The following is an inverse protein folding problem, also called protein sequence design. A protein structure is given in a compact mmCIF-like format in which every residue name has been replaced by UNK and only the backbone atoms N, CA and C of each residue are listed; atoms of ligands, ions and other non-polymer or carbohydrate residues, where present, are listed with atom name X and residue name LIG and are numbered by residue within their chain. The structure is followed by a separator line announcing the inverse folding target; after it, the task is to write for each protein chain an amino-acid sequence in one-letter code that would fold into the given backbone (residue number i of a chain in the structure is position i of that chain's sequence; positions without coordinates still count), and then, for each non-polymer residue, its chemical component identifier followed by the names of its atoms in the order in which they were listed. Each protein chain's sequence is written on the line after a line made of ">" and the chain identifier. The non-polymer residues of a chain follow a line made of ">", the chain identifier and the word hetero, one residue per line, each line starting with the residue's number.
data_IF_711399846578
#
_entry.id   IF_711399846578
#
_cell.length_a   1.000
_cell.length_b   1.000
_cell.length_c   1.000
_cell.angle_alpha   90.00
_cell.angle_beta   90.00
_cell.angle_gamma   90.00
#
_symmetry.space_group_name_H-M   'P 1'
#
loop_
_entity.id
_entity.type
_entity.pdbx_description
1 polymer ?
#
# COMPACT_ATOMS: atom_id res chain seq x y z
N UNK A 1 5.83 24.85 -15.00
CA UNK A 1 5.68 24.14 -15.49
C UNK A 1 5.31 23.13 -14.44
N UNK A 2 3.98 22.41 -14.37
CA UNK A 2 3.47 21.73 -13.60
C UNK A 2 3.51 20.53 -14.11
N UNK A 3 3.92 19.21 -13.58
CA UNK A 3 3.89 17.83 -13.61
C UNK A 3 3.13 17.19 -12.59
N UNK A 4 1.60 17.19 -13.61
CA UNK A 4 1.15 15.85 -12.42
C UNK A 4 1.84 15.07 -11.96
N UNK A 5 1.97 14.55 -10.83
CA UNK A 5 2.02 13.50 -9.92
C UNK A 5 1.57 12.82 -10.41
N UNK A 6 2.21 11.65 -10.59
CA UNK A 6 1.77 10.24 -10.79
C UNK A 6 1.71 9.41 -9.89
N UNK A 7 0.66 8.47 -9.39
CA UNK A 7 0.44 7.76 -8.28
C UNK A 7 0.36 6.58 -8.73
N UNK A 8 0.96 5.74 -7.84
CA UNK A 8 1.59 4.07 -8.34
C UNK A 8 0.41 3.26 -6.96
N UNK A 9 -0.77 2.46 -7.69
CA UNK A 9 -1.32 2.02 -7.03
C UNK A 9 -1.00 0.55 -6.67
N UNK A 10 -0.95 0.05 -5.43
CA UNK A 10 -0.77 -0.97 -5.09
C UNK A 10 -2.07 -1.77 -4.21
N UNK A 11 -2.48 -3.24 -5.65
CA UNK A 11 -3.74 -4.00 -4.82
C UNK A 11 -3.12 -5.05 -4.06
N UNK A 12 -3.08 -5.06 -3.21
CA UNK A 12 -3.21 -6.10 -1.93
C UNK A 12 -1.88 -4.99 -1.33
N UNK A 13 -2.04 -5.25 0.27
CA UNK A 13 -1.41 -4.98 1.23
C UNK A 13 -1.03 -6.04 2.24
N UNK A 14 -0.52 -7.20 1.63
CA UNK A 14 -0.28 -8.37 2.45
C UNK A 14 1.59 -7.75 2.79
N UNK A 15 2.08 -8.64 2.95
CA UNK A 15 3.30 -8.52 3.37
C UNK A 15 4.08 -7.93 2.60
N UNK A 16 4.12 -8.40 0.98
CA UNK A 16 4.62 -7.61 0.06
C UNK A 16 3.99 -6.34 -0.86
N UNK A 17 2.92 -6.43 -0.63
CA UNK A 17 2.28 -4.94 -0.91
C UNK A 17 2.71 -4.22 -0.17
N UNK A 18 2.34 -4.16 1.21
CA UNK A 18 2.69 -3.18 1.99
C UNK A 18 4.13 -2.79 1.82
N UNK A 19 5.16 -3.74 2.32
CA UNK A 19 6.08 -3.29 2.31
C UNK A 19 6.38 -2.45 0.91
N UNK A 20 6.39 -2.90 -0.24
CA UNK A 20 6.84 -1.83 -0.96
C UNK A 20 5.66 -1.12 -1.67
N UNK A 21 5.20 -0.59 -0.77
CA UNK A 21 4.43 0.36 -0.74
C UNK A 21 5.01 1.62 0.48
N UNK A 22 5.76 1.32 1.34
CA UNK A 22 6.40 1.58 2.26
C UNK A 22 7.72 2.53 1.43
N UNK A 23 8.23 1.49 0.60
CA UNK A 23 9.77 1.32 0.05
C UNK A 23 9.27 2.57 -1.23
N UNK A 24 8.47 2.19 -2.04
CA UNK A 24 7.78 3.20 -3.18
C UNK A 24 7.62 4.86 -2.45
N UNK A 25 7.27 5.05 -1.45
CA UNK A 25 6.36 6.02 -0.89
C UNK A 25 7.80 7.08 0.26
N UNK A 26 8.81 6.55 0.59
CA UNK A 26 10.08 6.46 1.41
C UNK A 26 11.01 6.84 -0.02
N UNK A 27 10.86 6.53 -1.54
CA UNK A 27 11.59 6.69 -2.22
C UNK A 27 10.91 7.83 -3.44
N UNK A 28 9.69 8.78 -2.65
CA UNK A 28 9.36 9.69 -3.39
C UNK A 28 8.01 9.64 -4.21
N UNK A 29 7.54 8.49 -4.54
CA UNK A 29 6.48 8.36 -5.68
C UNK A 29 5.10 8.59 -4.51
N UNK A 30 3.99 8.60 -5.07
CA UNK A 30 2.87 8.97 -4.37
C UNK A 30 2.41 7.36 -4.99
N UNK A 31 1.92 7.01 -3.61
CA UNK A 31 1.36 5.06 -3.35
C UNK A 31 -0.05 5.40 -3.18
N UNK A 32 -0.77 4.51 -3.34
CA UNK A 32 -2.34 4.43 -2.99
C UNK A 32 -2.39 2.89 -3.20
N UNK A 33 -2.71 2.53 -2.05
CA UNK A 33 -2.75 0.86 -1.33
C UNK A 33 -4.41 0.80 -1.95
N UNK A 34 -4.52 -0.47 -1.74
CA UNK A 34 -6.05 -1.08 -2.16
C UNK A 34 -5.94 -2.44 -1.47
N UNK A 35 -7.04 -2.59 -0.42
CA UNK A 35 -7.27 -3.58 0.46
C UNK A 35 -8.57 -4.06 1.37
N UNK A 36 -8.70 -5.11 1.20
CA UNK A 36 -10.43 -5.43 1.03
C UNK A 36 -10.33 -5.35 2.69
N UNK A 37 -9.67 -5.77 3.15
CA UNK A 37 -9.67 -6.52 4.73
C UNK A 37 -9.93 -4.87 5.51
N UNK A 38 -11.13 -4.69 5.97
CA UNK A 38 -11.46 -3.79 6.90
C UNK A 38 -9.78 -4.04 8.04
N UNK A 39 -9.65 -4.30 8.89
CA UNK A 39 -8.89 -4.39 10.04
C UNK A 39 -7.35 -4.28 9.46
N UNK A 40 -6.66 -4.38 8.25
CA UNK A 40 -5.90 -4.12 7.82
C UNK A 40 -5.82 -2.63 7.71
N UNK A 41 -6.72 -1.96 7.08
CA UNK A 41 -7.20 -0.79 6.86
C UNK A 41 -7.04 -0.07 8.31
N UNK A 42 -7.61 -0.78 9.28
CA UNK A 42 -8.16 0.20 10.58
C UNK A 42 -6.59 0.20 10.99
N UNK A 43 -5.57 -0.95 10.96
CA UNK A 43 -4.31 -0.42 11.53
C UNK A 43 -3.43 0.27 10.85
N UNK A 44 -3.92 0.47 9.23
CA UNK A 44 -2.55 1.40 8.56
C UNK A 44 -3.06 3.13 9.15
N UNK A 45 -4.25 2.92 9.42
CA UNK A 45 -4.81 4.25 9.96
C UNK A 45 -3.88 4.85 11.01
N UNK A 46 -3.60 3.75 12.17
CA UNK A 46 -2.70 3.58 13.34
C UNK A 46 -1.17 4.09 12.61
N UNK A 47 -1.01 4.14 11.58
CA UNK A 47 0.20 3.96 11.23
C UNK A 47 0.93 2.37 11.57
N UNK A 48 0.26 1.57 11.65
CA UNK A 48 0.41 0.17 12.03
C UNK A 48 0.91 -0.74 10.93
N UNK A 49 1.15 -1.76 10.98
CA UNK A 49 1.35 -2.86 9.92
C UNK A 49 0.89 -3.97 10.49
N UNK A 50 -0.31 -5.22 9.79
CA UNK A 50 -0.80 -5.84 10.50
C UNK A 50 0.00 -7.60 10.38
N UNK A 51 1.11 -7.26 10.49
CA UNK A 51 2.45 -8.53 10.68
C UNK A 51 3.42 -7.85 11.12
N UNK A 52 4.29 -8.19 12.04
CA UNK A 52 5.72 -7.51 12.48
C UNK A 52 6.67 -7.85 12.05
N UNK A 53 7.28 -6.50 11.23
CA UNK A 53 8.26 -6.28 10.26
C UNK A 53 9.54 -5.43 11.19
N UNK A 54 10.95 -5.46 11.56
CA UNK A 54 11.19 -4.67 12.41
C UNK A 54 11.68 -3.36 11.40
N UNK A 55 11.36 -2.15 12.08
CA UNK A 55 11.22 -0.50 11.58
C UNK A 55 10.25 -0.29 10.63
N UNK A 56 9.09 -1.21 10.38
CA UNK A 56 8.07 -1.09 9.16
C UNK A 56 7.00 0.06 10.23
N UNK A 57 7.15 -0.19 10.87
CA UNK A 57 6.10 0.76 11.55
C UNK A 57 6.21 2.43 12.03
N UNK A 58 7.57 2.13 12.18
CA UNK A 58 7.96 3.83 12.47
C UNK A 58 8.68 4.51 10.67
N UNK A 59 8.67 3.40 9.45
CA UNK A 59 8.80 3.86 8.66
C UNK A 59 7.16 4.17 8.13
N UNK A 60 6.16 3.94 8.55
CA UNK A 60 5.05 4.41 7.81
C UNK A 60 4.96 5.43 9.00
N UNK A 61 5.13 5.97 10.11
CA UNK A 61 5.17 7.42 10.60
C UNK A 61 5.87 8.41 10.12
N UNK A 62 7.13 8.09 9.04
CA UNK A 62 8.18 8.99 8.84
C UNK A 62 7.49 9.46 7.36
N UNK A 63 6.45 8.69 6.73
CA UNK A 63 6.16 9.18 5.47
C UNK A 63 5.59 10.54 5.60
N UNK A 64 5.76 11.42 4.58
CA UNK A 64 5.13 12.78 4.65
C UNK A 64 3.63 12.45 4.34
N UNK A 65 2.54 13.47 4.80
CA UNK A 65 1.16 13.35 4.61
C UNK A 65 1.15 13.49 3.59
N UNK A 66 -0.29 11.99 3.09
CA UNK A 66 -0.81 12.04 1.95
C UNK A 66 0.19 11.41 0.69
N UNK A 67 1.56 11.40 1.02
CA UNK A 67 2.34 10.45 -0.04
C UNK A 67 1.87 8.88 0.03
N UNK A 68 1.21 7.90 0.94
CA UNK A 68 0.66 6.90 1.27
C UNK A 68 -0.45 7.08 1.53
N UNK A 69 -1.88 6.56 0.62
CA UNK A 69 -2.95 6.82 0.96
C UNK A 69 -3.92 5.10 0.74
N UNK A 70 -4.96 5.45 1.00
CA UNK A 70 -5.50 3.38 0.84
C UNK A 70 -6.56 3.70 1.03
N UNK A 71 -7.10 2.48 0.42
CA UNK A 71 -8.84 2.09 0.71
C UNK A 71 -9.07 1.01 0.08
N UNK A 72 -10.34 0.68 -0.20
CA UNK A 72 -10.66 -0.26 -0.18
C UNK A 72 -10.82 -1.08 -1.57
N UNK A 73 -11.41 0.42 -2.09
CA UNK A 73 -11.88 -0.25 -3.81
C UNK A 73 -10.61 0.55 -4.27
N UNK A 74 -10.72 0.24 -5.52
CA UNK A 74 -9.62 1.00 -6.41
C UNK A 74 -10.06 1.61 -6.83
N UNK A 75 -9.40 3.06 -7.09
CA UNK A 75 -10.25 4.62 -7.16
C UNK A 75 -10.59 4.98 -8.63
N UNK A 76 -11.47 5.71 -8.95
CA UNK A 76 -11.31 5.76 -10.14
C UNK A 76 -10.72 7.10 -10.53
N UNK A 77 -9.31 7.27 -11.03
CA UNK A 77 -8.50 8.12 -10.52
C UNK A 77 -7.97 8.19 -12.11
N UNK A 78 -7.88 9.58 -12.66
CA UNK A 78 -6.75 9.67 -14.09
C UNK A 78 -5.27 9.71 -14.00
N UNK A 79 -5.07 9.75 -12.42
CA UNK A 79 -3.38 10.06 -11.69
C UNK A 79 -2.93 8.96 -11.32
N UNK A 80 -3.38 7.90 -11.89
CA UNK A 80 -2.81 6.94 -11.38
C UNK A 80 -2.14 6.14 -12.47
N UNK A 81 -0.84 5.88 -13.00
CA UNK A 81 -0.01 5.48 -14.23
C UNK A 81 0.52 4.46 -13.84
N UNK A 82 0.02 3.40 -12.65
CA UNK A 82 0.88 2.23 -12.46
C UNK A 82 -0.12 1.48 -11.29
N UNK A 83 0.12 0.67 -11.87
CA UNK A 83 -0.85 -0.44 -10.97
C UNK A 83 -0.36 -1.85 -10.89
N UNK A 84 0.24 -2.08 -9.45
CA UNK A 84 0.80 -3.35 -9.08
C UNK A 84 -0.07 -4.09 -8.42
N UNK A 85 -0.17 -5.65 -8.99
CA UNK A 85 -1.22 -6.31 -8.20
C UNK A 85 -0.08 -7.46 -7.36
N UNK A 86 -0.61 -7.26 -6.41
CA UNK A 86 0.43 -8.20 -4.93
C UNK A 86 -0.32 -9.06 -4.23
N UNK A 87 -1.84 -9.27 -4.87
CA UNK A 87 -2.66 -10.55 -4.09
C UNK A 87 -1.92 -11.75 -3.76
N UNK A 88 -1.95 -12.04 -2.59
CA UNK A 88 -1.46 -13.30 -2.76
C UNK A 88 -2.31 -14.54 -2.79
N UNK A 89 -1.98 -15.78 -3.32
CA UNK A 89 -2.79 -17.01 -3.65
C UNK A 89 -2.85 -17.60 -2.35
N UNK A 90 -4.33 -18.27 -2.16
CA UNK A 90 -4.09 -19.14 -0.66
C UNK A 90 -3.07 -20.00 -1.04
N UNK A 91 -2.32 -20.32 0.14
CA UNK A 91 -1.23 -21.66 0.21
C UNK A 91 -1.69 -22.85 0.21
N UNK A 92 -2.98 -22.87 0.76
CA UNK A 92 -3.53 -24.30 1.45
C UNK A 92 -4.25 -24.62 0.74
N UNK A 93 -4.69 -24.66 -0.35
CA UNK A 93 -5.31 -24.62 -0.93
C UNK A 93 -4.72 -26.00 -1.88
N UNK A 94 -4.40 -26.28 -1.61
CA UNK A 94 -4.63 -26.84 -2.17
C UNK A 94 -3.91 -27.57 -2.53
N UNK A 95 -3.89 -27.89 -2.08
CA UNK A 95 -2.90 -28.42 -2.16
C UNK A 95 -2.88 -29.49 -1.78
N UNK A 96 -3.05 -29.53 -1.72
CA UNK A 96 -3.20 -30.16 -1.72
C UNK A 96 -3.02 -30.83 -1.71
#
# INVERSE_FOLDING_TARGET
>A
MNEKKKTICVIGLGFVGLTLSVILSKNGYFVHGVEKKQNILNDLKKKKSHFYEPGLNNELKKLPKNRFTFSKTIPNNSDISTYIITVGTPLNSRKK
#
